data_IF_943597541464
#
_entry.id   IF_943597541464
#
_cell.length_a   1.000
_cell.length_b   1.000
_cell.length_c   1.000
_cell.angle_alpha   90.00
_cell.angle_beta   90.00
_cell.angle_gamma   90.00
#
_symmetry.space_group_name_H-M   'P 1'
#
loop_
_entity.id
_entity.type
_entity.pdbx_description
1 polymer ?
#
# COMPACT_ATOMS: atom_id res chain seq x y z
N UNK A 1 22.31 -13.52 13.13
CA UNK A 1 21.76 -12.40 14.15
C UNK A 1 20.61 -11.63 12.96
N UNK A 2 19.37 -12.87 12.92
CA UNK A 2 18.46 -12.04 11.96
C UNK A 2 17.41 -10.46 12.28
N UNK A 3 18.36 -10.21 11.25
CA UNK A 3 17.60 -8.12 11.53
C UNK A 3 16.08 -8.92 10.61
N UNK A 4 15.14 -9.10 10.68
CA UNK A 4 13.63 -9.22 10.34
C UNK A 4 13.19 -7.57 10.22
N UNK A 5 13.89 -6.59 9.30
CA UNK A 5 13.38 -5.31 9.72
C UNK A 5 12.24 -5.51 8.65
N UNK A 6 10.67 -5.63 9.31
CA UNK A 6 9.67 -6.18 8.94
C UNK A 6 9.18 -5.63 7.59
N UNK A 7 9.16 -6.30 6.55
CA UNK A 7 8.66 -5.65 5.26
C UNK A 7 7.23 -5.59 4.97
N UNK A 8 7.05 -4.81 6.18
CA UNK A 8 5.29 -4.65 6.48
C UNK A 8 4.85 -2.99 6.48
N UNK A 9 3.56 -2.83 5.35
CA UNK A 9 3.12 -2.05 5.25
C UNK A 9 1.99 -1.71 5.59
N UNK A 10 1.76 -0.10 6.37
CA UNK A 10 0.41 -0.28 7.00
C UNK A 10 -0.05 0.75 6.23
N UNK A 11 -1.55 0.78 5.89
CA UNK A 11 -1.53 2.11 4.86
C UNK A 11 -2.98 1.74 5.03
N UNK A 12 -4.01 3.32 4.82
CA UNK A 12 -5.38 3.25 4.94
C UNK A 12 -5.45 3.80 3.47
N UNK A 13 -6.93 3.40 3.03
CA UNK A 13 -7.15 3.68 1.63
C UNK A 13 -8.85 5.18 1.73
N UNK A 14 -8.06 6.49 1.51
CA UNK A 14 -8.73 7.27 1.63
C UNK A 14 -9.65 7.37 0.94
N UNK A 15 -9.93 7.22 -0.74
CA UNK A 15 -10.93 6.95 -1.30
C UNK A 15 -11.06 5.67 -1.87
N UNK A 16 -12.04 5.10 -2.78
CA UNK A 16 -12.98 4.50 -3.27
C UNK A 16 -11.76 2.87 -2.39
N UNK A 17 -12.71 2.75 -0.77
CA UNK A 17 -12.57 1.39 -0.31
C UNK A 17 -13.55 0.74 -0.73
N UNK A 18 -13.46 -0.29 -0.77
CA UNK A 18 -13.58 -1.52 -0.44
C UNK A 18 -15.11 -1.43 -0.09
N UNK A 19 -16.29 -1.22 -0.60
CA UNK A 19 -17.68 -1.01 0.30
C UNK A 19 -18.18 -1.88 1.99
N UNK A 20 -17.38 -2.26 1.95
CA UNK A 20 -17.17 -3.35 3.24
C UNK A 20 -16.08 -3.44 4.49
N UNK A 21 -15.16 -1.92 4.32
CA UNK A 21 -14.69 -1.97 5.03
C UNK A 21 -14.71 -0.02 5.41
N UNK A 22 -14.45 -0.31 7.14
CA UNK A 22 -14.66 1.24 7.10
C UNK A 22 -13.39 2.17 6.71
N UNK A 23 -13.82 3.47 6.21
CA UNK A 23 -12.36 4.16 5.51
C UNK A 23 -11.23 3.95 6.72
N UNK A 24 -11.86 3.98 7.99
CA UNK A 24 -10.73 4.12 8.81
C UNK A 24 -9.65 2.85 9.39
N UNK A 25 -10.35 2.01 8.64
CA UNK A 25 -9.41 0.16 9.02
C UNK A 25 -8.17 0.11 8.55
N UNK A 26 -7.41 0.59 9.56
CA UNK A 26 -5.61 0.23 8.74
C UNK A 26 -5.49 -1.10 8.32
N UNK A 27 -5.10 -1.15 7.35
CA UNK A 27 -4.96 -2.37 6.39
C UNK A 27 -3.11 -2.63 6.52
N UNK A 28 -2.68 -3.85 6.34
CA UNK A 28 -1.24 -4.16 5.52
C UNK A 28 -1.02 -5.15 4.90
N UNK A 29 0.11 -4.89 4.19
CA UNK A 29 0.72 -5.37 3.61
C UNK A 29 2.40 -5.79 3.23
N UNK A 30 3.06 -6.23 2.57
CA UNK A 30 4.46 -6.85 2.59
C UNK A 30 5.15 -6.05 1.64
N UNK A 31 5.80 -5.13 1.56
CA UNK A 31 6.90 -4.33 0.79
C UNK A 31 7.39 -5.56 -0.15
N UNK A 32 7.85 -5.30 -0.96
CA UNK A 32 8.02 -5.66 -2.15
C UNK A 32 9.48 -5.25 -2.77
N UNK A 33 9.40 -3.70 -2.69
CA UNK A 33 10.09 -3.37 -3.81
C UNK A 33 9.81 -1.24 -3.50
N UNK A 34 10.90 -0.73 -3.00
CA UNK A 34 10.76 0.37 -3.16
C UNK A 34 11.72 1.73 -3.72
N UNK A 35 11.06 2.83 -4.47
CA UNK A 35 12.12 4.07 -5.14
C UNK A 35 12.00 5.22 -4.48
N UNK A 36 12.44 6.39 -5.05
CA UNK A 36 12.03 7.43 -4.43
C UNK A 36 10.78 7.87 -5.12
N UNK A 37 10.30 7.45 -6.61
CA UNK A 37 9.17 7.51 -7.25
C UNK A 37 7.88 6.88 -6.01
N UNK A 38 7.98 5.71 -5.58
CA UNK A 38 7.18 4.86 -5.23
C UNK A 38 7.52 3.72 -4.32
N UNK A 39 6.48 2.67 -4.00
CA UNK A 39 6.36 1.44 -3.70
C UNK A 39 5.37 -0.04 -4.24
N UNK A 40 6.68 -0.59 -4.52
CA UNK A 40 5.27 -2.01 -4.62
C UNK A 40 5.16 -2.64 -3.57
N UNK A 41 3.82 -3.77 -3.29
CA UNK A 41 3.94 -4.30 -2.10
C UNK A 41 2.97 -5.12 -2.36
N UNK A 42 2.42 -6.63 -1.66
CA UNK A 42 1.70 -7.38 -1.90
C UNK A 42 0.50 -6.85 -0.71
N UNK A 43 -0.71 -7.20 -0.90
CA UNK A 43 -1.78 -6.93 0.17
C UNK A 43 -3.46 -7.70 -0.01
N UNK A 44 -4.01 -8.53 0.93
CA UNK A 44 -5.40 -9.15 0.59
C UNK A 44 -6.66 -8.23 -0.14
N UNK A 45 -5.70 -6.71 0.31
CA UNK A 45 -7.17 -5.87 -0.57
C UNK A 45 -6.67 -5.33 -1.79
N UNK A 46 -8.09 -5.61 -2.23
CA UNK A 46 -8.34 -5.37 -3.80
C UNK A 46 -8.12 -3.97 -4.15
N UNK A 47 -7.03 -3.39 -3.67
CA UNK A 47 -6.72 -2.00 -4.49
C UNK A 47 -7.05 -1.79 -6.25
N UNK A 48 -7.48 -0.58 -6.48
CA UNK A 48 -7.45 -0.30 -8.02
C UNK A 48 -6.78 0.60 -8.22
N UNK A 49 -6.52 0.92 -9.35
CA UNK A 49 -5.87 2.17 -9.94
C UNK A 49 -6.45 3.11 -10.18
N UNK A 50 -6.15 4.14 -9.04
CA UNK A 50 -6.52 5.66 -8.62
C UNK A 50 -7.21 5.45 -7.04
N UNK A 51 -6.83 4.21 -6.62
CA UNK A 51 -6.99 4.44 -5.14
C UNK A 51 -6.04 5.37 -4.64
N UNK A 52 -6.33 6.15 -3.17
CA UNK A 52 -5.34 6.95 -2.83
C UNK A 52 -4.90 6.37 -1.55
N UNK A 53 -3.40 6.43 -1.20
CA UNK A 53 -3.28 5.36 -0.12
C UNK A 53 -2.54 6.32 1.05
N UNK A 54 -2.43 6.74 2.47
CA UNK A 54 -1.82 6.76 3.17
C UNK A 54 -1.30 6.08 4.11
N UNK A 55 0.36 5.83 3.85
CA UNK A 55 1.27 5.04 4.47
C UNK A 55 2.22 5.80 5.29
N UNK A 56 2.90 5.06 6.35
CA UNK A 56 3.76 5.27 7.22
C UNK A 56 5.17 4.81 6.30
N UNK A 57 6.31 5.52 6.16
CA UNK A 57 7.43 4.50 5.50
C UNK A 57 8.88 5.64 6.07
N UNK A 58 9.94 5.08 6.62
CA UNK A 58 10.90 5.62 7.30
C UNK A 58 10.39 6.88 7.73
N UNK A 59 9.61 6.45 8.91
CA UNK A 59 9.74 7.91 9.85
C UNK A 59 8.54 9.16 8.88
N UNK A 60 8.25 8.63 8.01
CA UNK A 60 7.20 9.77 6.93
C UNK A 60 5.89 9.35 6.57
N UNK A 61 4.71 9.94 7.01
CA UNK A 61 3.48 10.07 6.67
C UNK A 61 3.49 10.28 4.88
N UNK A 62 3.44 9.52 4.21
CA UNK A 62 3.32 9.52 2.20
C UNK A 62 1.86 9.60 2.52
N UNK A 63 1.53 9.60 1.05
CA UNK A 63 0.42 10.11 0.36
C UNK A 63 0.80 9.36 -1.28
N UNK A 64 0.10 8.22 -1.88
CA UNK A 64 0.23 7.92 -2.83
C UNK A 64 -0.71 7.05 -3.52
N UNK A 65 -0.80 7.16 -4.88
CA UNK A 65 -1.92 6.92 -5.62
C UNK A 65 -1.36 5.44 -6.70
N UNK A 66 -2.83 4.68 -5.93
CA UNK A 66 -2.29 3.41 -6.73
C UNK A 66 -1.96 3.35 -8.62
N UNK A 67 -0.96 2.72 -9.29
CA UNK A 67 -0.79 3.01 -10.56
C UNK A 67 -1.35 1.93 -11.13
N UNK A 68 -0.97 0.65 -10.68
CA UNK A 68 -1.68 -0.83 -11.65
C UNK A 68 -2.01 -1.47 -10.20
N UNK A 69 -2.17 -2.64 -10.52
CA UNK A 69 -2.77 -3.96 -9.45
C UNK A 69 -2.25 -5.07 -10.53
N UNK A 70 -2.18 -6.01 -9.80
CA UNK A 70 -1.88 -7.37 -10.56
C UNK A 70 -2.54 -8.52 -9.17
N UNK A 71 -3.79 -9.11 -9.62
CA UNK A 71 -3.54 -10.21 -8.83
C UNK A 71 -3.53 -11.15 -8.94
N UNK A 72 -2.81 -11.93 -8.02
CA UNK A 72 -2.43 -13.17 -8.36
C UNK A 72 -3.38 -14.53 -7.46
N UNK A 73 -3.10 -15.95 -7.49
CA UNK A 73 -3.69 -16.79 -7.20
C UNK A 73 -4.41 -16.02 -5.64
N UNK A 74 -3.34 -15.72 -4.54
CA UNK A 74 -3.76 -15.63 -3.22
C UNK A 74 -3.73 -14.04 -2.73
N UNK A 75 -3.32 -13.21 -3.46
CA UNK A 75 -3.53 -11.78 -3.52
C UNK A 75 -3.01 -10.72 -4.05
N UNK A 76 -2.67 -9.35 -3.96
CA UNK A 76 -3.06 -8.30 -4.86
C UNK A 76 -1.25 -7.95 -4.36
N UNK A 77 -0.89 -7.92 -5.58
CA UNK A 77 0.47 -7.13 -5.87
C UNK A 77 -0.14 -5.49 -6.11
N UNK A 78 0.42 -4.46 -5.98
CA UNK A 78 0.06 -3.12 -6.28
C UNK A 78 1.44 -2.50 -6.45
N UNK A 79 1.13 -1.74 -7.44
CA UNK A 79 2.44 -0.53 -7.50
C UNK A 79 2.03 0.71 -7.00
N UNK A 80 2.45 2.09 -6.20
CA UNK A 80 1.41 2.82 -5.83
C UNK A 80 3.21 4.44 -5.91
N UNK A 81 2.65 4.95 -6.69
CA UNK A 81 3.46 6.12 -7.13
C UNK A 81 3.01 7.29 -5.68
N UNK A 82 3.87 8.01 -4.58
CA UNK A 82 4.22 8.89 -4.11
C UNK A 82 3.70 10.13 -4.47
N UNK A 83 2.58 10.66 -3.95
CA UNK A 83 2.64 12.06 -4.00
C UNK A 83 3.36 12.84 -3.16
N UNK A 84 3.80 13.97 -3.78
CA UNK A 84 4.44 14.75 -3.44
C UNK A 84 3.05 16.10 -2.76
N UNK A 85 2.85 16.54 -1.41
CA UNK A 85 1.90 17.57 -0.79
C UNK A 85 2.38 18.85 -0.96
#
# INVERSE_FOLDING_TARGET
MDNQQTNKVEFIVENGAPVQRPLESRMTGTLIDISRSGIGFLTDVPLKPGNVLKFNNFDACNSGIVMWTLQTEQNYRVGVRFVEE
#
